data_IF_021673378289
#
_entry.id   IF_021673378289
#
_cell.length_a   1.000
_cell.length_b   1.000
_cell.length_c   1.000
_cell.angle_alpha   90.00
_cell.angle_beta   90.00
_cell.angle_gamma   90.00
#
_symmetry.space_group_name_H-M   'P 1'
#
loop_
_entity.id
_entity.type
_entity.pdbx_description
1 polymer ?
#
# COMPACT_ATOMS: atom_id res chain seq x y z
N UNK A 1 -3.01 -11.62 -8.93
CA UNK A 1 -3.46 -10.23 -9.03
C UNK A 1 -3.74 -10.03 -11.13
N UNK A 2 -4.64 -9.25 -11.97
CA UNK A 2 -5.02 -8.93 -12.60
C UNK A 2 -4.64 -7.84 -13.12
N UNK A 3 -4.66 -7.48 -14.19
CA UNK A 3 -4.45 -5.87 -15.02
C UNK A 3 -5.72 -5.49 -14.71
N UNK A 4 -5.65 -4.60 -14.55
CA UNK A 4 -7.22 -3.50 -14.65
C UNK A 4 -7.90 -3.81 -13.25
N UNK A 5 -7.65 -4.48 -12.25
CA UNK A 5 -8.15 -4.50 -11.16
C UNK A 5 -7.70 -3.98 -9.97
N UNK A 6 -8.54 -3.86 -8.83
CA UNK A 6 -8.09 -3.42 -7.49
C UNK A 6 -7.84 -4.08 -6.44
N UNK A 7 -6.50 -4.08 -5.78
CA UNK A 7 -6.08 -4.76 -4.92
C UNK A 7 -5.72 -4.58 -3.32
N UNK A 8 -6.55 -4.70 -1.71
CA UNK A 8 -5.65 -4.42 -0.80
C UNK A 8 -3.97 -4.84 -0.87
N UNK A 9 -3.42 -4.20 -0.49
CA UNK A 9 -2.12 -5.31 -0.69
C UNK A 9 -1.62 -4.91 0.53
N UNK A 10 -1.37 -6.24 1.43
CA UNK A 10 -0.52 -6.02 2.93
C UNK A 10 0.74 -6.64 2.80
N UNK A 11 1.35 -6.82 4.22
CA UNK A 11 2.34 -7.32 4.88
C UNK A 11 2.68 -6.62 6.30
N UNK A 12 2.99 -7.86 6.73
CA UNK A 12 3.83 -8.06 8.22
C UNK A 12 4.90 -8.34 8.40
N UNK A 13 6.24 -7.43 9.27
CA UNK A 13 6.83 -8.38 9.45
C UNK A 13 6.78 -9.68 10.17
N UNK A 14 7.78 -10.60 9.66
CA UNK A 14 8.19 -11.48 10.50
C UNK A 14 8.71 -11.59 11.83
N UNK A 15 7.88 -12.24 13.14
CA UNK A 15 8.11 -12.59 14.52
C UNK A 15 7.96 -11.10 14.92
N UNK A 16 8.20 -10.50 16.04
CA UNK A 16 8.15 -9.40 16.48
C UNK A 16 8.97 -8.15 16.14
N UNK A 17 9.24 -8.65 15.02
CA UNK A 17 10.34 -7.20 14.20
C UNK A 17 9.87 -6.04 13.50
N UNK A 18 10.57 -5.07 13.37
CA UNK A 18 10.05 -3.31 13.03
C UNK A 18 10.48 -3.23 11.48
N UNK A 19 9.63 -3.70 10.29
CA UNK A 19 10.12 -2.93 9.17
C UNK A 19 10.54 -1.23 8.93
N UNK A 20 10.09 -0.51 9.85
CA UNK A 20 10.25 0.69 9.80
C UNK A 20 10.85 1.52 11.36
N UNK A 21 12.24 1.20 11.59
CA UNK A 21 12.66 1.54 12.77
C UNK A 21 13.25 2.80 13.41
N UNK A 22 13.27 3.51 12.39
CA UNK A 22 13.37 5.10 11.92
C UNK A 22 12.81 5.78 10.69
N UNK A 23 12.90 7.12 10.44
CA UNK A 23 12.02 7.76 9.51
C UNK A 23 12.75 7.63 8.30
N UNK A 24 14.21 7.05 7.99
CA UNK A 24 14.40 7.06 6.74
C UNK A 24 14.32 5.34 5.99
N UNK A 25 13.38 4.72 6.90
CA UNK A 25 12.75 3.34 6.48
C UNK A 25 11.88 3.28 5.34
N UNK A 26 11.21 4.66 6.00
CA UNK A 26 9.68 4.65 5.74
C UNK A 26 9.96 5.14 4.09
N UNK A 27 11.23 5.99 4.16
CA UNK A 27 11.62 6.92 3.31
C UNK A 27 11.98 6.20 1.79
N UNK A 28 12.72 4.81 2.14
CA UNK A 28 13.45 3.96 1.42
C UNK A 28 12.37 3.02 0.82
N UNK A 29 11.90 2.44 1.81
CA UNK A 29 10.28 1.83 1.09
C UNK A 29 9.43 2.81 0.37
N UNK A 30 9.38 3.60 -0.01
CA UNK A 30 8.06 4.38 -0.72
C UNK A 30 9.05 4.73 -1.92
N UNK A 31 10.33 5.18 -1.77
CA UNK A 31 11.54 4.47 -2.91
C UNK A 31 11.33 3.81 -3.93
N UNK A 32 11.39 2.93 -3.32
CA UNK A 32 11.42 1.49 -3.77
C UNK A 32 10.04 0.99 -4.31
N UNK A 33 9.24 1.46 -3.63
CA UNK A 33 7.81 1.21 -4.16
C UNK A 33 7.62 1.78 -5.81
N UNK A 34 8.09 3.27 -5.28
CA UNK A 34 8.27 4.35 -6.95
C UNK A 34 9.53 3.73 -7.99
N UNK A 35 9.89 2.49 -7.53
CA UNK A 35 10.65 2.16 -8.39
C UNK A 35 10.11 0.82 -9.36
N UNK A 36 9.48 -0.11 -8.01
CA UNK A 36 9.37 -1.28 -8.67
C UNK A 36 7.92 -1.01 -9.01
N UNK A 37 6.74 -0.76 -8.46
CA UNK A 37 5.28 -0.76 -7.86
C UNK A 37 4.91 0.06 -9.23
N UNK A 38 5.15 1.51 -8.84
CA UNK A 38 4.90 2.24 -9.88
C UNK A 38 4.81 2.45 -11.25
N UNK A 39 5.42 1.91 -11.94
CA UNK A 39 5.47 1.21 -13.07
C UNK A 39 4.07 0.09 -13.30
N UNK A 40 4.19 -0.51 -12.94
CA UNK A 40 2.97 -1.96 -13.34
C UNK A 40 1.71 -1.14 -12.24
N UNK A 41 1.47 -0.89 -11.53
CA UNK A 41 0.70 -0.75 -10.97
C UNK A 41 0.05 1.52 -10.13
N UNK A 42 -1.05 1.85 -10.27
CA UNK A 42 -1.42 2.92 -9.66
C UNK A 42 -1.85 2.98 -8.05
N UNK A 43 -1.18 3.94 -7.44
CA UNK A 43 -1.06 3.48 -5.75
C UNK A 43 -2.27 4.90 -5.58
N UNK A 44 -3.32 4.44 -4.52
CA UNK A 44 -4.75 5.36 -4.26
C UNK A 44 -4.58 5.52 -2.51
N UNK A 45 -3.86 4.74 -1.64
CA UNK A 45 -3.64 4.70 -0.60
C UNK A 45 -2.80 3.83 0.26
N UNK A 46 -2.18 4.42 0.69
CA UNK A 46 -1.49 3.83 1.90
C UNK A 46 -0.91 4.13 3.02
N UNK A 47 -0.77 3.16 4.09
CA UNK A 47 -0.38 3.59 5.38
C UNK A 47 1.10 2.24 5.74
N UNK A 48 2.02 2.92 6.34
CA UNK A 48 3.28 2.61 6.82
C UNK A 48 2.96 2.42 8.56
N UNK A 49 3.16 1.77 8.75
CA UNK A 49 3.20 1.46 10.51
C UNK A 49 4.35 0.78 10.91
N UNK A 50 5.03 0.78 12.07
CA UNK A 50 6.54 0.54 12.22
C UNK A 50 6.47 -1.62 11.87
N UNK A 51 5.35 -2.02 12.11
CA UNK A 51 5.73 -3.72 12.02
C UNK A 51 5.05 -3.56 10.48
N UNK A 52 4.22 -3.31 10.22
CA UNK A 52 3.21 -3.94 8.75
C UNK A 52 2.76 -2.30 7.95
N UNK A 53 2.50 -2.85 6.77
CA UNK A 53 1.77 -1.65 5.87
C UNK A 53 1.02 -2.25 4.85
N UNK A 54 -0.03 -1.41 4.73
CA UNK A 54 -1.73 -1.26 3.89
C UNK A 54 -1.18 -0.52 2.95
N UNK A 55 -1.69 -0.51 1.65
CA UNK A 55 -1.90 -0.03 0.55
C UNK A 55 -2.66 -0.51 -0.82
N UNK A 56 -3.62 0.44 -1.17
CA UNK A 56 -5.01 0.30 -1.65
C UNK A 56 -4.19 0.73 -3.19
N UNK A 57 -4.04 -0.31 -4.54
CA UNK A 57 -3.41 -0.48 -5.44
C UNK A 57 -4.50 -0.70 -6.48
N UNK A 58 -4.01 -0.22 -7.82
CA UNK A 58 -4.92 -0.73 -9.06
C UNK A 58 -3.91 -1.47 -10.22
N UNK A 59 -3.82 -2.63 -10.59
CA UNK A 59 -2.60 -2.83 -11.64
C UNK A 59 -3.50 -2.45 -12.90
N UNK A 60 -2.05 -1.40 -13.29
CA UNK A 60 -1.97 -1.33 -14.98
C UNK A 60 -2.90 -1.90 -15.95
N UNK A 61 -3.70 -0.90 -16.29
CA UNK A 61 -4.04 -1.66 -18.02
C UNK A 61 -3.43 -3.05 -18.46
N UNK A 62 -3.64 -3.59 -19.13
CA UNK A 62 -3.23 -4.93 -19.60
C UNK A 62 -2.16 -4.19 -21.13
N UNK A 63 -2.58 -3.48 -21.81
CA UNK A 63 -1.26 -2.90 -22.84
C UNK A 63 -0.26 -2.22 -22.08
N UNK A 64 -0.21 -1.75 -20.82
CA UNK A 64 0.65 -1.22 -20.21
C UNK A 64 1.69 -2.31 -20.10
N UNK A 65 1.21 -3.22 -19.08
CA UNK A 65 1.77 -4.53 -18.62
C UNK A 65 1.95 -5.50 -19.43
N UNK A 66 1.24 -5.52 -20.81
CA UNK A 66 2.28 -6.38 -21.75
C UNK A 66 3.42 -5.51 -22.45
N UNK A 67 3.25 -4.65 -22.85
CA UNK A 67 4.67 -3.37 -22.80
C UNK A 67 5.57 -3.82 -22.17
N UNK A 68 5.50 -4.10 -20.52
CA UNK A 68 6.93 -4.17 -19.51
C UNK A 68 6.96 -5.51 -19.74
N UNK A 69 6.10 -6.08 -20.20
CA UNK A 69 6.73 -8.05 -19.59
C UNK A 69 7.57 -8.29 -21.32
N UNK A 70 7.02 -7.72 -22.32
CA UNK A 70 8.07 -7.49 -23.96
C UNK A 70 9.24 -7.20 -23.27
N UNK A 71 9.36 -6.07 -22.48
CA UNK A 71 11.07 -5.59 -21.76
C UNK A 71 11.51 -6.89 -20.85
N UNK A 72 11.11 -7.91 -20.84
CA UNK A 72 11.48 -8.71 -20.00
C UNK A 72 11.64 -10.27 -20.18
N UNK A 73 11.90 -11.66 -18.92
CA UNK A 73 12.35 -12.83 -19.43
C UNK A 73 10.94 -13.28 -18.97
N UNK A 74 9.84 -12.51 -19.01
CA UNK A 74 8.65 -13.05 -17.69
C UNK A 74 7.63 -14.20 -18.80
N UNK A 75 7.15 -15.08 -18.74
CA UNK A 75 6.14 -15.90 -19.83
C UNK A 75 4.77 -15.41 -19.57
N UNK A 76 4.33 -14.78 -17.83
CA UNK A 76 3.08 -14.65 -18.07
C UNK A 76 2.64 -13.26 -17.27
N UNK A 77 1.52 -13.07 -17.33
CA UNK A 77 1.42 -11.33 -16.86
C UNK A 77 1.30 -11.92 -15.02
N UNK A 78 0.89 -12.90 -14.25
CA UNK A 78 0.89 -13.13 -12.93
C UNK A 78 2.17 -12.87 -12.74
N UNK A 79 3.10 -14.07 -13.52
CA UNK A 79 4.61 -14.25 -12.99
C UNK A 79 5.55 -12.81 -13.12
N UNK A 80 4.81 -11.70 -13.76
CA UNK A 80 5.65 -10.64 -13.76
C UNK A 80 5.48 -9.77 -13.02
N UNK A 81 4.14 -9.83 -12.60
CA UNK A 81 3.57 -9.02 -11.88
C UNK A 81 3.98 -9.50 -10.34
N UNK A 82 3.64 -10.48 -9.73
CA UNK A 82 4.33 -11.34 -8.60
C UNK A 82 6.08 -11.11 -8.77
N UNK A 83 6.89 -11.45 -9.98
CA UNK A 83 8.18 -11.42 -9.84
C UNK A 83 8.57 -9.91 -9.13
N UNK A 84 7.88 -8.92 -9.78
CA UNK A 84 7.92 -7.20 -9.28
C UNK A 84 7.78 -7.44 -7.81
N UNK A 85 6.61 -7.57 -6.92
CA UNK A 85 6.59 -7.28 -5.89
C UNK A 85 7.76 -8.22 -5.20
N UNK A 86 8.38 -9.21 -5.43
CA UNK A 86 8.60 -9.86 -4.71
C UNK A 86 10.33 -9.46 -5.07
N UNK A 87 10.74 -8.98 -6.08
CA UNK A 87 11.82 -7.84 -6.07
C UNK A 87 12.38 -6.62 -5.38
N UNK A 88 11.29 -6.29 -4.81
CA UNK A 88 10.66 -5.38 -4.48
C UNK A 88 10.32 -5.45 -3.07
N UNK A 89 10.34 -6.78 -2.24
CA UNK A 89 10.33 -6.53 -1.04
C UNK A 89 11.68 -7.20 -0.82
N UNK A 90 12.10 -8.14 -1.45
CA UNK A 90 13.59 -8.58 -1.73
C UNK A 90 14.54 -7.63 -1.49
N UNK A 91 14.46 -6.69 -2.11
CA UNK A 91 15.56 -5.13 -2.27
C UNK A 91 15.53 -4.56 -1.20
N UNK A 92 14.15 -4.13 -0.56
CA UNK A 92 13.68 -3.67 1.05
C UNK A 92 14.80 -4.77 1.98
N UNK A 93 14.34 -5.49 2.06
CA UNK A 93 14.82 -6.93 3.03
C UNK A 93 16.17 -7.05 3.13
N UNK A 94 16.63 -7.13 1.46
CA UNK A 94 18.20 -6.71 1.44
C UNK A 94 18.80 -5.93 2.14
N UNK A 95 18.32 -4.40 1.86
CA UNK A 95 18.45 -3.28 2.40
C UNK A 95 18.39 -2.98 3.81
N UNK A 96 17.65 -3.73 4.29
CA UNK A 96 17.23 -3.40 6.03
C UNK A 96 18.29 -4.85 6.58
N UNK A 97 19.04 -5.65 5.99
CA UNK A 97 19.21 -6.52 6.58
C UNK A 97 20.64 -6.00 6.90
N UNK A 98 21.47 -5.64 5.80
CA UNK A 98 22.62 -4.43 5.68
C UNK A 98 23.05 -3.33 6.84
N UNK A 99 21.70 -3.08 6.77
CA UNK A 99 21.58 -1.61 8.06
C UNK A 99 21.92 -2.19 9.05
N UNK A 100 21.06 -3.33 9.94
CA UNK A 100 20.90 -3.58 10.87
C UNK A 100 21.88 -5.04 11.33
N UNK A 101 22.71 -5.43 10.67
CA UNK A 101 23.14 -6.49 10.46
C UNK A 101 22.54 -7.82 11.00
N UNK A 102 21.32 -8.21 10.37
CA UNK A 102 20.04 -9.01 10.13
C UNK A 102 20.31 -9.83 9.29
N UNK A 103 20.06 -11.61 9.88
CA UNK A 103 20.24 -12.21 8.70
C UNK A 103 18.56 -12.72 8.64
N UNK A 104 18.52 -13.44 7.25
CA UNK A 104 16.99 -14.26 7.55
C UNK A 104 15.70 -13.31 6.93
N UNK A 105 14.30 -13.85 6.67
CA UNK A 105 13.16 -13.25 5.48
C UNK A 105 12.76 -12.14 6.72
N UNK A 106 12.35 -10.99 6.10
CA UNK A 106 12.10 -9.45 7.06
C UNK A 106 10.83 -9.59 7.02
N UNK A 107 9.52 -10.15 6.07
CA UNK A 107 8.01 -9.95 6.13
C UNK A 107 7.79 -11.27 6.22
N UNK A 108 7.03 -11.54 6.34
CA UNK A 108 5.44 -12.86 6.35
C UNK A 108 5.53 -13.39 4.61
N UNK A 109 5.42 -14.50 4.84
CA UNK A 109 5.76 -14.74 3.05
C UNK A 109 4.39 -15.83 3.31
N UNK A 110 3.81 -16.02 2.03
CA UNK A 110 3.29 -14.61 0.73
C UNK A 110 2.88 -13.18 1.78
N UNK A 111 3.23 -12.46 0.63
CA UNK A 111 2.54 -10.91 0.79
C UNK A 111 1.13 -11.30 0.21
N UNK A 112 0.05 -10.32 0.82
CA UNK A 112 -1.33 -10.58 0.79
C UNK A 112 -2.29 -9.46 -0.58
N UNK A 113 -2.23 -9.96 -0.96
CA UNK A 113 -3.34 -8.91 -2.17
C UNK A 113 -4.93 -9.53 -2.19
N UNK A 114 -5.81 -8.69 -1.66
CA UNK A 114 -7.16 -9.15 -1.99
C UNK A 114 -7.89 -8.34 -2.80
N UNK A 115 -8.76 -8.40 -3.61
CA UNK A 115 -9.05 -8.03 -4.82
C UNK A 115 -10.45 -7.50 -4.21
N UNK A 116 -10.19 -6.51 -4.77
CA UNK A 116 -11.85 -5.24 -4.48
C UNK A 116 -12.38 -5.34 -5.64
N UNK A 117 -13.36 -6.37 -5.50
CA UNK A 117 -14.30 -5.73 -6.86
C UNK A 117 -15.38 -5.31 -7.00
N UNK A 118 -15.79 -4.54 -5.85
CA UNK A 118 -17.03 -3.64 -5.40
C UNK A 118 -16.36 -1.77 -5.53
N UNK A 119 -16.69 -0.90 -6.16
CA UNK A 119 -16.19 0.32 -5.96
C UNK A 119 -16.69 0.69 -5.26
N UNK A 120 -18.22 1.00 -4.58
CA UNK A 120 -18.39 1.55 -3.32
C UNK A 120 -17.65 0.98 -2.13
N UNK A 121 -16.80 -0.14 -1.90
CA UNK A 121 -15.96 -0.65 -1.09
C UNK A 121 -14.20 0.30 -1.40
N UNK A 122 -14.47 0.88 -2.41
CA UNK A 122 -12.72 1.67 -2.63
C UNK A 122 -12.60 2.54 -1.19
N UNK A 123 -14.13 3.37 -1.07
CA UNK A 123 -13.73 4.69 -0.13
C UNK A 123 -13.69 3.78 1.54
N UNK A 124 -14.22 2.79 1.38
CA UNK A 124 -14.11 2.32 2.62
C UNK A 124 -12.53 1.83 3.33
N UNK A 125 -12.61 0.86 2.23
CA UNK A 125 -10.88 0.72 2.31
C UNK A 125 -9.92 1.26 1.67
N UNK A 126 -10.25 2.77 1.72
CA UNK A 126 -9.22 3.75 2.06
C UNK A 126 -9.03 4.64 3.34
N UNK A 127 -10.34 5.06 3.92
CA UNK A 127 -10.84 4.90 5.25
C UNK A 127 -10.21 3.97 6.17
N UNK A 128 -10.53 2.59 6.04
CA UNK A 128 -9.66 1.99 7.24
C UNK A 128 -8.12 2.25 6.77
N UNK A 129 -7.92 1.93 5.65
CA UNK A 129 -5.53 2.04 5.67
C UNK A 129 -5.34 3.54 6.51
N UNK A 130 -6.12 4.60 6.27
CA UNK A 130 -6.14 5.78 6.87
C UNK A 130 -5.70 5.80 8.37
N UNK A 131 -7.11 5.01 8.88
CA UNK A 131 -7.24 4.52 10.02
C UNK A 131 -6.47 4.13 11.07
N UNK A 132 -5.67 3.31 10.17
CA UNK A 132 -5.15 1.62 10.89
C UNK A 132 -4.13 2.26 12.50
N UNK A 133 -3.07 3.25 12.09
CA UNK A 133 -2.77 3.95 13.36
C UNK A 133 -3.36 4.37 14.43
N UNK A 134 -4.53 4.58 13.77
CA UNK A 134 -5.21 4.96 15.44
C UNK A 134 -5.76 3.33 16.10
N UNK A 135 -6.11 2.70 15.08
CA UNK A 135 -6.58 1.40 15.47
C UNK A 135 -5.89 0.42 15.65
N UNK A 136 -4.66 0.46 15.59
CA UNK A 136 -3.12 -0.22 16.35
C UNK A 136 -2.83 0.82 18.11
N UNK A 137 -3.50 1.91 18.06
CA UNK A 137 -2.75 2.47 18.91
C UNK A 137 -1.15 3.43 18.78
N UNK A 138 -1.29 3.50 17.35
CA UNK A 138 0.35 4.50 17.15
C UNK A 138 0.10 5.81 17.26
N UNK A 139 -1.14 6.33 17.10
CA UNK A 139 -1.66 7.90 17.58
C UNK A 139 -2.94 7.80 17.99
N UNK A 140 -3.17 9.27 18.56
CA UNK A 140 -4.73 9.37 18.75
C UNK A 140 -5.35 10.06 17.99
N UNK A 141 -4.82 10.40 16.44
CA UNK A 141 -5.92 10.63 15.45
C UNK A 141 -5.24 10.35 14.31
N UNK A 142 -5.49 10.20 13.13
CA UNK A 142 -5.00 10.00 11.69
C UNK A 142 -4.17 11.33 11.40
N UNK A 143 -4.37 12.64 11.65
CA UNK A 143 -3.51 13.35 10.67
C UNK A 143 -2.03 13.70 11.55
N UNK A 144 -2.10 12.99 12.73
CA UNK A 144 -0.80 12.76 13.73
C UNK A 144 0.29 11.53 12.86
N UNK A 145 -0.35 11.04 12.04
CA UNK A 145 0.57 10.00 10.96
C UNK A 145 1.18 10.36 9.94
N UNK A 146 2.44 10.39 9.66
CA UNK A 146 3.27 11.13 8.86
C UNK A 146 3.05 10.67 7.54
N UNK A 147 3.51 8.46 7.91
CA UNK A 147 3.77 7.86 7.18
C UNK A 147 2.83 7.25 6.39
N UNK A 148 1.32 8.24 6.38
CA UNK A 148 0.49 7.30 5.47
C UNK A 148 -0.33 8.45 4.53
N UNK A 149 -0.58 8.17 3.33
CA UNK A 149 -0.78 8.90 1.99
C UNK A 149 -2.18 10.43 2.82
N UNK A 150 -2.98 10.25 3.89
CA UNK A 150 -3.65 10.98 4.16
C UNK A 150 -3.73 12.20 3.96
N UNK A 151 -2.08 12.58 4.22
CA UNK A 151 -1.73 14.30 4.61
C UNK A 151 -1.17 14.55 3.08
N UNK A 152 -1.00 13.51 1.95
CA UNK A 152 -0.94 13.44 0.61
C UNK A 152 -1.97 13.81 -0.49
N UNK A 153 -3.01 13.61 0.33
CA UNK A 153 -4.64 13.46 -0.21
C UNK A 153 -5.27 15.11 -0.09
N UNK A 154 -4.42 15.54 1.21
CA UNK A 154 -5.41 17.03 1.53
C UNK A 154 -4.31 17.98 0.94
N UNK A 155 -2.70 17.92 0.73
CA UNK A 155 -1.99 18.68 0.43
C UNK A 155 -2.23 19.12 -0.77
N UNK A 156 -2.04 20.46 -1.96
CA UNK A 156 -1.57 20.70 -2.91
C UNK A 156 -0.11 20.30 -3.74
N UNK A 157 1.34 19.98 -2.77
CA UNK A 157 1.98 19.44 -2.81
C UNK A 157 1.59 18.63 -4.30
N UNK A 158 2.50 17.74 -5.22
CA UNK A 158 2.99 17.15 -5.95
C UNK A 158 3.07 16.00 -5.52
N UNK A 159 2.44 14.77 -5.85
CA UNK A 159 1.97 13.17 -5.07
C UNK A 159 1.63 12.03 -6.53
N UNK A 160 2.65 11.12 -5.97
CA UNK A 160 2.36 9.60 -7.47
C UNK A 160 0.89 9.41 -6.82
N UNK A 161 0.16 9.62 -5.51
CA UNK A 161 -1.16 9.25 -5.38
C UNK A 161 -2.32 9.96 -6.02
N UNK A 162 -2.71 8.66 -6.57
CA UNK A 162 -4.30 8.80 -7.38
C UNK A 162 -5.06 10.27 -7.03
N UNK A 163 -4.92 11.19 -6.37
CA UNK A 163 -5.22 11.77 -5.40
C UNK A 163 -6.67 12.97 -6.08
N UNK A 164 -6.76 12.78 -7.38
CA UNK A 164 -7.99 13.32 -7.87
C UNK A 164 -8.98 12.58 -8.05
N UNK A 165 -9.07 11.13 -8.41
CA UNK A 165 -9.91 9.91 -8.47
C UNK A 165 -9.85 9.66 -7.38
N UNK A 166 -9.13 9.60 -5.95
CA UNK A 166 -9.61 9.21 -4.65
C UNK A 166 -10.75 10.07 -4.32
N UNK A 167 -10.02 11.95 -3.81
CA UNK A 167 -11.36 12.94 -3.90
C UNK A 167 -12.33 12.71 -4.17
N UNK A 168 -12.51 11.93 -6.04
CA UNK A 168 -13.78 12.30 -6.36
C UNK A 168 -14.56 11.06 -6.09
N UNK A 169 -14.26 10.25 -6.12
CA UNK A 169 -14.62 9.16 -4.72
C UNK A 169 -15.33 9.53 -3.85
N UNK A 170 -14.95 10.19 -3.09
CA UNK A 170 -15.29 10.72 -1.81
C UNK A 170 -16.21 11.95 -1.88
N UNK A 171 -16.72 12.44 -3.22
CA UNK A 171 -17.14 13.20 -3.36
C UNK A 171 -16.34 14.94 -3.49
N UNK A 172 -15.57 15.10 -2.18
CA UNK A 172 -14.85 16.29 -2.64
C UNK A 172 -13.90 15.88 -0.94
N UNK A 173 -13.43 17.03 -1.18
CA UNK A 173 -12.27 17.06 0.64
C UNK A 173 -13.01 17.17 1.67
N UNK A 174 -14.16 17.70 1.74
CA UNK A 174 -14.94 17.61 3.12
C UNK A 174 -15.45 16.75 3.26
N UNK A 175 -15.97 15.76 2.45
CA UNK A 175 -16.49 14.55 2.67
C UNK A 175 -15.43 13.05 2.93
N UNK A 176 -14.61 13.61 2.36
CA UNK A 176 -13.23 12.69 2.39
C UNK A 176 -12.97 13.25 4.30
N UNK A 177 -12.82 13.89 4.24
CA UNK A 177 -11.96 14.01 6.02
C UNK A 177 -13.26 13.41 6.27
N UNK A 178 -14.51 13.77 6.42
CA UNK A 178 -15.80 13.52 7.21
C UNK A 178 -15.86 11.73 7.72
N UNK A 179 -15.42 11.19 6.01
CA UNK A 179 -15.54 9.67 6.19
C UNK A 179 -14.46 8.83 6.93
N UNK A 180 -13.38 9.98 7.41
CA UNK A 180 -12.35 9.43 8.00
C UNK A 180 -12.28 9.67 9.46
N UNK A 181 -13.48 10.33 10.10
CA UNK A 181 -13.93 10.57 11.44
C UNK A 181 -14.25 9.07 11.72
N UNK A 182 -15.49 8.63 10.85
CA UNK A 182 -16.33 7.54 11.04
C UNK A 182 -15.18 6.55 11.13
N UNK A 183 -15.86 5.75 12.31
CA UNK A 183 -15.40 4.12 11.88
C UNK A 183 -15.85 3.55 10.74
N UNK A 184 -15.02 2.80 9.92
CA UNK A 184 -15.93 2.25 8.71
C UNK A 184 -16.88 1.19 9.30
N UNK A 185 -18.08 1.42 8.65
CA UNK A 185 -18.62 0.55 8.87
C UNK A 185 -18.39 -0.81 8.06
N UNK A 186 -18.29 -1.84 8.87
CA UNK A 186 -17.50 -2.97 8.38
C UNK A 186 -18.69 -3.98 7.88
N UNK A 187 -19.04 -4.69 6.65
CA UNK A 187 -19.86 -5.92 6.99
C UNK A 187 -19.22 -6.46 6.30
N UNK A 188 -17.87 -6.47 5.66
CA UNK A 188 -16.78 -7.69 5.19
C UNK A 188 -15.56 -7.62 6.23
N UNK A 189 -15.35 -8.19 7.25
CA UNK A 189 -14.21 -8.82 8.06
C UNK A 189 -13.13 -8.89 7.63
N UNK A 190 -13.19 -9.76 6.18
CA UNK A 190 -12.33 -10.23 5.79
C UNK A 190 -11.13 -9.88 4.88
N UNK A 191 -11.49 -7.84 5.09
CA UNK A 191 -10.55 -6.97 4.10
C UNK A 191 -9.78 -6.04 4.73
N UNK A 192 -9.96 -6.42 6.34
CA UNK A 192 -9.55 -5.69 7.60
C UNK A 192 -9.08 -6.68 8.14
N UNK A 193 -7.41 -7.05 8.44
CA UNK A 193 -6.66 -8.07 9.29
C UNK A 193 -5.88 -7.21 10.07
N UNK A 194 -6.16 -7.87 11.25
CA UNK A 194 -5.38 -7.45 12.68
C UNK A 194 -4.83 -8.84 13.06
N UNK A 195 -2.94 -8.36 13.47
CA UNK A 195 -2.09 -9.27 13.38
C UNK A 195 -2.12 -9.81 14.82
#
# INVERSE_FOLDING_TARGET
>A
MLPGLYYHVYNHANGDENLFRREENYHYFLNLWAKHIEPIADTYAYCLMPNHFHALIRIKELDIIEAKIAMSDEVTIETFISRTFSNFFNAYAKAFNKMYDRRGSLFNRPFKAKEIDNDQYLTVVIAYIHRNPVHHGFRDTIDDWPFSSYEALLSTKPTKIKRRKVLDWFGNVPAFRQSHKLEPRIKDTSLFIDW
#
